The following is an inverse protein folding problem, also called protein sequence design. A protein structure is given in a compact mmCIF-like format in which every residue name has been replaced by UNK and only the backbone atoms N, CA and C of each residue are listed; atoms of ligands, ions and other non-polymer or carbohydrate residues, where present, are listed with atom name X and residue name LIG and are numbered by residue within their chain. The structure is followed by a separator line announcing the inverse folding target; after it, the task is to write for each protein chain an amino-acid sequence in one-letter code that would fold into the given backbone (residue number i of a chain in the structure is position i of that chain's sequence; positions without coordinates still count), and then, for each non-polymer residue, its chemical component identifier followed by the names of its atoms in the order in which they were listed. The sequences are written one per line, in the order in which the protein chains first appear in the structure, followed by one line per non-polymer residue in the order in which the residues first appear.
data_IF_433619659638
#
_entry.id   IF_433619659638
#
_cell.length_a   1.000
_cell.length_b   1.000
_cell.length_c   1.000
_cell.angle_alpha   90.00
_cell.angle_beta   90.00
_cell.angle_gamma   90.00
#
_symmetry.space_group_name_H-M   'P 1'
#
loop_
_entity.id
_entity.type
_entity.pdbx_description
1 polymer ?
#
# COMPACT_ATOMS: atom_id res chain seq x y z
N UNK A 1 2.47 19.26 -17.24
CA UNK A 1 2.52 18.01 -16.19
C UNK A 1 2.34 16.72 -16.82
N UNK A 2 3.43 16.26 -16.66
CA UNK A 2 4.41 15.39 -16.95
C UNK A 2 3.96 14.19 -15.80
N UNK A 3 2.78 13.74 -15.93
CA UNK A 3 2.20 12.49 -15.16
C UNK A 3 3.63 11.29 -15.60
N UNK A 4 4.13 10.79 -14.74
CA UNK A 4 5.55 9.47 -14.82
C UNK A 4 4.74 8.69 -15.11
N UNK A 5 4.73 7.77 -16.08
CA UNK A 5 4.71 6.36 -16.81
C UNK A 5 3.97 5.22 -15.90
N UNK A 6 4.81 5.99 -14.44
CA UNK A 6 4.92 4.84 -13.34
C UNK A 6 3.02 4.95 -12.43
N UNK A 7 2.44 5.98 -12.91
CA UNK A 7 0.99 5.67 -12.45
C UNK A 7 -0.05 5.80 -13.22
N UNK A 8 0.23 4.90 -14.26
CA UNK A 8 -0.56 4.26 -15.35
C UNK A 8 -1.47 3.32 -14.79
N UNK A 9 -0.50 2.17 -14.13
CA UNK A 9 -1.39 1.07 -13.52
C UNK A 9 -1.35 1.23 -12.27
N UNK A 10 -1.65 2.14 -11.56
CA UNK A 10 -2.74 2.31 -10.42
C UNK A 10 -3.77 2.29 -10.54
N UNK A 11 -4.64 2.35 -11.44
CA UNK A 11 -6.47 2.05 -11.94
C UNK A 11 -5.48 0.60 -12.45
N UNK A 12 -6.59 0.12 -11.45
CA UNK A 12 -6.74 -2.04 -12.26
C UNK A 12 -7.29 -2.03 -13.99
N UNK A 13 -8.19 -0.98 -14.44
CA UNK A 13 -8.86 -1.14 -15.53
C UNK A 13 -7.87 -0.13 -16.62
N UNK A 14 -6.64 0.24 -16.47
CA UNK A 14 -5.68 0.80 -17.56
C UNK A 14 -4.98 -0.47 -18.07
N UNK A 15 -4.47 -1.73 -16.88
CA UNK A 15 -3.20 -2.57 -17.37
C UNK A 15 -4.11 -4.16 -17.70
N UNK A 16 -5.15 -4.24 -17.83
CA UNK A 16 -6.10 -5.09 -18.28
C UNK A 16 -6.38 -4.62 -19.74
N UNK A 17 -5.23 -4.86 -20.91
CA UNK A 17 -5.76 -4.67 -22.03
C UNK A 17 -6.65 -5.91 -22.34
N UNK A 18 -7.83 -5.66 -23.58
CA UNK A 18 -8.84 -5.73 -23.64
C UNK A 18 -8.96 -7.71 -24.64
N UNK A 19 -8.00 -8.38 -24.05
CA UNK A 19 -8.01 -9.76 -23.90
C UNK A 19 -8.11 -10.96 -22.97
N UNK A 20 -9.12 -11.16 -22.31
CA UNK A 20 -8.65 -12.45 -21.35
C UNK A 20 -8.69 -13.36 -22.19
N UNK A 21 -7.16 -14.29 -22.35
CA UNK A 21 -7.00 -15.26 -22.52
C UNK A 21 -7.71 -16.19 -21.64
N UNK A 22 -8.56 -17.14 -21.64
CA UNK A 22 -9.46 -18.27 -21.11
C UNK A 22 -8.22 -19.41 -21.15
N UNK A 23 -7.09 -19.13 -20.37
CA UNK A 23 -6.16 -20.07 -20.09
C UNK A 23 -6.95 -21.02 -19.09
N UNK A 24 -6.37 -22.71 -19.14
CA UNK A 24 -7.31 -23.38 -18.17
C UNK A 24 -6.07 -23.46 -16.76
N UNK A 25 -5.47 -22.39 -16.54
CA UNK A 25 -4.60 -22.33 -15.38
C UNK A 25 -5.53 -21.57 -14.77
N UNK A 26 -6.18 -20.66 -15.33
CA UNK A 26 -6.08 -19.39 -14.01
C UNK A 26 -7.28 -19.46 -12.85
N UNK A 27 -6.97 -19.00 -11.77
CA UNK A 27 -7.85 -19.05 -11.24
C UNK A 27 -9.06 -18.50 -10.94
N UNK A 28 -10.47 -19.43 -10.59
CA UNK A 28 -11.82 -19.16 -10.60
C UNK A 28 -12.12 -17.38 -10.17
N UNK A 29 -12.57 -16.54 -10.82
CA UNK A 29 -12.92 -15.28 -10.04
C UNK A 29 -11.90 -14.39 -10.55
N UNK A 30 -10.35 -15.22 -11.12
CA UNK A 30 -9.57 -14.21 -11.68
C UNK A 30 -9.36 -13.70 -13.53
N UNK A 31 -8.58 -12.70 -13.45
CA UNK A 31 -8.40 -12.54 -14.74
C UNK A 31 -6.89 -12.29 -15.05
N UNK A 32 -6.21 -13.50 -16.11
CA UNK A 32 -4.87 -13.29 -15.87
C UNK A 32 -4.36 -13.24 -17.55
N UNK A 33 -3.42 -12.20 -17.65
CA UNK A 33 -2.55 -11.75 -18.45
C UNK A 33 -1.64 -12.79 -18.57
N UNK A 34 -1.33 -13.32 -19.44
CA UNK A 34 0.26 -13.87 -19.70
C UNK A 34 1.11 -12.81 -20.91
N UNK A 35 0.96 -12.00 -21.38
CA UNK A 35 1.58 -11.76 -22.02
C UNK A 35 3.37 -11.00 -21.52
N UNK A 36 3.47 -10.19 -22.02
CA UNK A 36 4.90 -9.80 -21.91
C UNK A 36 5.13 -9.10 -20.34
N UNK A 37 3.86 -8.45 -20.10
CA UNK A 37 3.72 -8.41 -18.10
C UNK A 37 2.70 -9.42 -17.31
N UNK A 38 3.14 -10.20 -17.22
CA UNK A 38 2.43 -10.94 -16.14
C UNK A 38 1.17 -10.29 -14.90
N UNK A 39 0.45 -10.26 -15.37
CA UNK A 39 -0.27 -9.94 -14.33
C UNK A 39 -1.85 -10.99 -14.27
N UNK A 40 -2.17 -10.86 -12.73
CA UNK A 40 -3.74 -11.10 -12.38
C UNK A 40 -4.01 -10.51 -11.19
N UNK A 41 -5.69 -10.56 -11.75
CA UNK A 41 -6.66 -9.55 -10.74
C UNK A 41 -7.85 -10.93 -10.45
N UNK A 42 -7.61 -10.93 -9.13
CA UNK A 42 -8.91 -11.74 -9.02
C UNK A 42 -9.95 -10.78 -7.97
N UNK A 43 -11.33 -10.99 -8.35
CA UNK A 43 -12.47 -10.40 -7.43
C UNK A 43 -12.63 -11.18 -6.31
N UNK A 44 -13.91 -10.90 -5.46
CA UNK A 44 -14.77 -11.56 -4.73
C UNK A 44 -14.34 -12.52 -3.75
N UNK A 45 -13.71 -13.24 -4.59
CA UNK A 45 -13.52 -14.62 -4.15
C UNK A 45 -11.85 -15.48 -4.65
N UNK A 46 -11.15 -15.72 -3.99
CA UNK A 46 -10.02 -16.52 -4.52
C UNK A 46 -10.03 -18.04 -4.19
N UNK A 47 -9.93 -18.84 -5.06
CA UNK A 47 -9.79 -20.28 -4.54
C UNK A 47 -8.77 -20.57 -5.23
N UNK A 48 -7.43 -20.95 -3.67
CA UNK A 48 -6.15 -21.20 -3.72
C UNK A 48 -6.00 -22.91 -4.09
N UNK A 49 -6.41 -23.40 -4.61
CA UNK A 49 -6.82 -25.22 -4.98
C UNK A 49 -6.18 -24.84 -6.45
N UNK A 50 -5.44 -24.56 -7.09
CA UNK A 50 -4.90 -24.64 -8.07
C UNK A 50 -3.49 -23.76 -7.51
N UNK A 51 -2.07 -24.57 -7.87
CA UNK A 51 -0.52 -24.16 -7.40
C UNK A 51 -0.32 -22.73 -8.57
N UNK A 52 -1.05 -22.73 -9.70
CA UNK A 52 -1.10 -22.05 -10.29
C UNK A 52 -0.60 -20.36 -10.46
N UNK A 53 -1.17 -19.94 -9.13
CA UNK A 53 -0.75 -18.43 -8.74
C UNK A 53 0.65 -18.53 -7.81
N UNK A 54 1.00 -19.75 -8.00
CA UNK A 54 2.17 -19.91 -6.45
C UNK A 54 3.51 -20.26 -7.55
N UNK A 55 3.47 -20.77 -8.62
CA UNK A 55 4.10 -21.73 -9.28
C UNK A 55 4.69 -20.40 -10.35
N UNK A 56 3.77 -19.33 -10.70
CA UNK A 56 3.89 -18.40 -11.22
C UNK A 56 4.62 -17.06 -10.89
N UNK A 57 6.09 -16.44 -11.53
CA UNK A 57 5.94 -15.23 -10.80
C UNK A 57 5.32 -14.05 -11.89
N UNK A 58 4.50 -13.52 -10.94
CA UNK A 58 3.80 -12.14 -11.23
C UNK A 58 4.69 -10.94 -11.35
N UNK A 59 4.03 -10.06 -12.53
CA UNK A 59 4.91 -8.72 -12.16
C UNK A 59 3.85 -8.10 -11.51
N UNK A 60 2.39 -8.10 -11.45
CA UNK A 60 1.44 -7.57 -11.08
C UNK A 60 -0.03 -8.83 -10.37
N UNK A 61 -0.15 -8.21 -9.22
CA UNK A 61 -1.21 -8.93 -8.46
C UNK A 61 -2.39 -8.25 -7.95
N UNK A 62 -3.68 -8.07 -8.27
CA UNK A 62 -4.55 -7.26 -8.01
C UNK A 62 -5.35 -7.59 -7.22
N UNK A 63 -5.67 -7.79 -6.29
CA UNK A 63 -7.24 -8.07 -5.37
C UNK A 63 -8.27 -7.18 -4.81
N UNK A 64 -9.59 -7.26 -5.83
CA UNK A 64 -9.99 -6.59 -5.84
C UNK A 64 -11.66 -7.06 -5.14
N UNK A 65 -12.22 -6.52 -4.13
CA UNK A 65 -12.88 -6.57 -3.02
C UNK A 65 -12.87 -8.08 -2.73
N UNK A 66 -11.88 -8.68 -2.27
CA UNK A 66 -11.47 -9.99 -2.09
C UNK A 66 -12.61 -10.70 -0.70
N UNK A 67 -13.46 -10.96 -0.20
CA UNK A 67 -14.57 -10.90 0.47
C UNK A 67 -14.27 -12.38 1.05
N UNK A 68 -13.68 -13.15 0.06
CA UNK A 68 -13.67 -14.71 0.28
C UNK A 68 -12.31 -15.43 0.31
N UNK A 69 -11.21 -16.27 1.15
CA UNK A 69 -10.32 -17.02 0.44
C UNK A 69 -10.77 -18.41 0.63
N UNK A 70 -10.70 -19.28 -0.55
CA UNK A 70 -10.76 -20.69 -0.43
C UNK A 70 -9.55 -21.35 -0.21
N UNK A 71 -9.06 -22.60 0.45
CA UNK A 71 -7.94 -23.32 0.23
C UNK A 71 -8.17 -24.66 1.17
N UNK A 72 -8.33 -25.81 0.26
CA UNK A 72 -8.36 -27.33 0.74
C UNK A 72 -6.93 -27.77 1.43
N UNK A 73 -6.07 -27.20 1.50
CA UNK A 73 -4.74 -26.96 2.09
C UNK A 73 -4.42 -26.52 3.23
N UNK A 74 -3.66 -27.10 4.24
CA UNK A 74 -3.39 -26.63 5.31
C UNK A 74 -1.99 -25.94 5.53
N UNK A 75 -1.86 -25.03 4.30
CA UNK A 75 -0.31 -24.73 4.17
C UNK A 75 -0.01 -22.62 4.09
N UNK A 76 0.57 -22.68 4.29
CA UNK A 76 1.01 -21.22 4.12
C UNK A 76 1.69 -20.72 2.51
N UNK A 77 0.52 -20.09 1.73
CA UNK A 77 1.38 -19.78 0.23
C UNK A 77 1.85 -18.64 -0.13
N UNK A 78 2.94 -19.36 -0.46
CA UNK A 78 3.83 -17.59 -0.81
C UNK A 78 4.13 -17.46 -2.40
N UNK A 79 3.12 -15.83 -2.50
CA UNK A 79 2.99 -15.37 -3.68
C UNK A 79 4.14 -14.49 -4.27
N UNK A 80 4.83 -14.92 -5.20
CA UNK A 80 5.81 -13.65 -5.57
C UNK A 80 5.08 -12.76 -6.74
N UNK A 81 5.37 -11.22 -6.25
CA UNK A 81 4.88 -10.52 -7.67
C UNK A 81 5.70 -9.62 -7.20
N UNK A 82 6.32 -8.32 -8.20
CA UNK A 82 6.50 -6.77 -7.94
C UNK A 82 5.68 -6.11 -7.35
N UNK A 83 4.05 -6.09 -7.92
CA UNK A 83 3.53 -5.07 -7.69
C UNK A 83 2.04 -5.96 -7.32
N UNK A 84 1.91 -5.66 -5.54
CA UNK A 84 0.12 -5.73 -5.12
C UNK A 84 -0.38 -4.63 -5.30
N UNK A 85 -1.56 -5.21 -5.50
CA UNK A 85 -2.64 -3.69 -5.62
C UNK A 85 -3.98 -4.56 -4.81
N UNK A 86 -4.05 -3.94 -3.82
CA UNK A 86 -5.74 -4.24 -2.81
C UNK A 86 -6.44 -3.10 -2.91
N UNK A 87 -7.71 -3.58 -3.59
CA UNK A 87 -8.92 -2.48 -3.75
C UNK A 87 -10.11 -2.88 -3.20
N UNK A 88 -10.34 -2.01 -1.97
CA UNK A 88 -11.99 -2.13 -1.70
C UNK A 88 -11.67 -3.76 -0.68
N UNK A 89 -10.58 -3.89 -0.12
CA UNK A 89 -11.01 -4.72 1.34
C UNK A 89 -11.55 -4.58 2.01
N UNK A 90 -12.82 -5.29 2.59
CA UNK A 90 -13.22 -5.51 3.81
C UNK A 90 -12.71 -6.70 4.74
N UNK A 91 -12.88 -6.71 5.79
CA UNK A 91 -12.82 -7.78 6.74
C UNK A 91 -13.07 -8.90 6.14
N UNK A 92 -12.34 -10.14 5.65
CA UNK A 92 -13.03 -11.15 5.67
C UNK A 92 -13.41 -12.27 6.50
N UNK A 93 -14.99 -12.43 6.32
CA UNK A 93 -15.51 -13.13 7.22
C UNK A 93 -15.14 -14.74 6.85
N UNK A 94 -13.76 -15.15 7.67
CA UNK A 94 -13.14 -15.87 7.74
C UNK A 94 -14.48 -16.94 7.72
N UNK A 95 -15.26 -18.10 7.14
CA UNK A 95 -16.22 -19.18 6.76
C UNK A 95 -15.26 -20.17 7.33
N UNK A 96 -15.08 -20.37 8.50
CA UNK A 96 -14.68 -21.74 8.99
C UNK A 96 -14.32 -22.60 8.34
N UNK A 97 -13.05 -22.97 7.62
CA UNK A 97 -12.49 -24.49 8.11
C UNK A 97 -10.41 -24.49 7.99
N UNK A 98 -9.82 -23.10 7.35
CA UNK A 98 -8.91 -23.13 7.52
C UNK A 98 -7.64 -22.46 7.46
N UNK A 99 -7.13 -22.31 8.92
CA UNK A 99 -6.14 -21.12 9.15
C UNK A 99 -4.96 -21.20 8.00
N UNK A 100 -5.52 -20.15 6.64
CA UNK A 100 -4.60 -20.19 5.43
C UNK A 100 -4.16 -18.95 5.37
N UNK A 101 -2.33 -18.78 5.04
CA UNK A 101 -2.29 -17.40 5.02
C UNK A 101 -1.43 -17.08 4.02
N UNK A 102 -1.94 -16.28 3.11
CA UNK A 102 -0.72 -15.70 1.69
C UNK A 102 -0.07 -14.62 2.14
N UNK A 103 0.84 -14.98 2.22
CA UNK A 103 2.59 -14.37 2.13
C UNK A 103 2.96 -13.86 1.01
N UNK A 104 3.22 -12.50 1.21
CA UNK A 104 3.48 -12.06 -0.11
C UNK A 104 4.88 -10.68 -0.05
N UNK A 105 5.73 -10.74 -0.94
CA UNK A 105 6.78 -9.75 -1.36
C UNK A 105 6.82 -9.33 -2.13
N UNK A 106 6.23 -8.23 -2.20
CA UNK A 106 6.34 -6.72 -3.41
C UNK A 106 7.06 -5.77 -2.92
N UNK A 107 7.58 -5.78 -4.02
CA UNK A 107 8.29 -4.20 -4.17
C UNK A 107 7.87 -3.04 -4.10
N UNK A 108 6.52 -3.02 -4.72
CA UNK A 108 5.17 -1.73 -4.58
C UNK A 108 4.05 -2.60 -4.46
N UNK A 109 3.40 -2.23 -2.77
CA UNK A 109 2.55 -2.51 -2.60
C UNK A 109 1.55 -0.94 -2.34
N UNK A 110 0.19 -1.37 -2.83
CA UNK A 110 -1.19 -0.59 -3.11
C UNK A 110 -2.10 -0.86 -2.69
N UNK A 111 -2.85 0.09 -1.98
CA UNK A 111 -3.81 -0.23 -1.24
C UNK A 111 -5.11 0.51 -1.07
N UNK A 112 -6.08 0.43 -1.87
CA UNK A 112 -7.37 1.75 -1.71
C UNK A 112 -8.67 1.46 -1.48
N UNK A 113 -9.36 2.48 -0.71
CA UNK A 113 -10.78 2.14 -0.54
C UNK A 113 -11.05 0.95 0.63
N UNK A 114 -9.59 0.82 1.57
CA UNK A 114 -9.93 -0.58 2.49
C UNK A 114 -9.61 -0.05 4.09
N UNK A 115 -10.42 -0.98 4.85
CA UNK A 115 -10.36 -1.17 6.12
C UNK A 115 -9.40 -2.05 6.84
N UNK A 116 -8.96 -1.50 7.79
CA UNK A 116 -7.98 -2.70 8.85
C UNK A 116 -7.12 -3.69 7.45
N UNK A 117 -7.01 -3.39 6.50
CA UNK A 117 -6.27 -4.12 5.75
C UNK A 117 -4.74 -4.52 6.52
N UNK A 118 -4.22 -3.48 7.30
CA UNK A 118 -2.77 -3.82 7.80
C UNK A 118 -3.15 -5.42 9.09
N UNK A 119 -4.54 -5.27 10.09
CA UNK A 119 -4.92 -5.80 10.56
C UNK A 119 -5.34 -7.74 10.03
N UNK A 120 -5.21 -7.72 8.89
CA UNK A 120 -5.34 -8.91 8.14
C UNK A 120 -4.70 -10.04 8.01
N UNK A 121 -4.88 -11.17 8.59
CA UNK A 121 -4.45 -12.67 9.03
C UNK A 121 -4.46 -13.37 8.21
N UNK A 122 -5.53 -12.50 6.75
CA UNK A 122 -5.27 -13.49 5.56
C UNK A 122 -3.72 -13.19 4.66
N UNK A 123 -3.72 -12.09 4.95
CA UNK A 123 -2.36 -11.35 3.49
C UNK A 123 -1.37 -10.68 4.31
N UNK A 124 -0.08 -11.68 4.92
CA UNK A 124 0.62 -10.95 5.41
C UNK A 124 1.86 -10.50 4.14
N UNK A 125 2.03 -9.62 4.09
CA UNK A 125 3.37 -8.63 3.64
C UNK A 125 4.63 -9.20 4.43
N UNK A 126 5.58 -9.35 3.57
CA UNK A 126 7.07 -9.19 3.80
C UNK A 126 7.82 -8.25 3.41
N UNK A 127 8.04 -7.07 4.26
CA UNK A 127 8.44 -5.83 3.77
C UNK A 127 9.79 -5.80 3.42
N UNK A 128 11.04 -6.97 3.13
CA UNK A 128 12.02 -6.80 3.10
C UNK A 128 12.40 -6.18 1.39
N UNK A 129 11.73 -6.41 0.77
CA UNK A 129 11.77 -5.86 -0.69
C UNK A 129 10.83 -4.74 -0.97
N UNK A 130 10.31 -4.18 -0.03
CA UNK A 130 9.17 -2.98 -0.46
C UNK A 130 10.08 -1.54 -0.49
N UNK A 131 9.25 -1.37 -1.79
CA UNK A 131 10.39 0.08 -1.97
C UNK A 131 9.19 1.64 -2.18
N UNK A 132 8.30 0.40 -2.55
CA UNK A 132 7.34 2.11 -2.58
C UNK A 132 6.25 1.60 -1.71
N UNK A 133 5.24 2.28 -1.55
CA UNK A 133 3.95 2.16 -0.35
C UNK A 133 3.07 3.18 -0.80
N UNK A 134 1.77 2.82 -0.86
CA UNK A 134 0.68 3.85 -1.72
C UNK A 134 -0.57 3.29 -0.79
N UNK A 135 -0.91 4.19 -0.36
CA UNK A 135 -2.29 3.63 0.92
C UNK A 135 -3.39 5.30 -0.09
N UNK A 136 -4.80 4.93 -0.36
CA UNK A 136 -5.56 6.06 -0.73
C UNK A 136 -6.96 5.60 -0.44
N UNK A 137 -7.39 6.45 0.80
CA UNK A 137 -8.42 6.17 0.93
C UNK A 137 -8.59 5.19 2.19
N UNK A 138 -7.68 5.09 3.08
CA UNK A 138 -7.54 3.75 4.01
C UNK A 138 -7.58 4.31 5.35
N UNK A 139 -8.53 3.17 6.21
CA UNK A 139 -8.44 3.48 7.47
C UNK A 139 -8.03 2.80 8.40
N UNK A 140 -7.34 3.76 9.14
CA UNK A 140 -6.66 2.98 9.97
C UNK A 140 -6.44 2.73 10.93
N UNK A 141 -7.44 3.10 11.79
CA UNK A 141 -7.94 3.06 13.10
C UNK A 141 -8.72 1.39 13.24
N UNK A 142 -8.23 1.58 13.84
CA UNK A 142 -8.72 0.18 15.07
C UNK A 142 -10.08 0.03 15.34
N UNK A 143 -10.36 1.23 15.85
CA UNK A 143 -12.16 1.14 16.47
C UNK A 143 -12.36 2.74 15.95
N UNK A 144 -13.74 2.48 15.49
CA UNK A 144 -14.39 3.86 15.01
C UNK A 144 -14.20 4.88 16.22
N UNK A 145 -14.51 4.30 17.47
CA UNK A 145 -14.54 5.34 18.90
C UNK A 145 -13.27 6.23 18.72
N UNK A 146 -12.18 6.26 17.89
CA UNK A 146 -10.94 7.10 17.71
C UNK A 146 -11.34 8.52 17.10
N UNK A 147 -11.61 9.46 17.37
CA UNK A 147 -11.78 10.57 16.36
C UNK A 147 -10.95 10.64 15.77
N UNK A 148 -9.72 10.68 16.31
CA UNK A 148 -8.22 10.87 15.62
C UNK A 148 -7.59 9.58 15.23
N UNK A 149 -6.87 9.78 14.12
CA UNK A 149 -6.45 8.91 13.20
C UNK A 149 -4.91 9.68 13.65
N UNK A 150 -3.53 8.97 14.70
CA UNK A 150 -2.15 9.54 14.62
C UNK A 150 -1.50 8.40 13.72
N UNK A 151 -0.99 8.75 13.19
CA UNK A 151 0.05 8.04 12.18
C UNK A 151 1.48 7.91 13.22
N UNK A 152 1.62 6.48 13.79
CA UNK A 152 2.52 6.37 14.61
C UNK A 152 3.53 5.27 14.40
N UNK A 153 4.47 4.63 15.04
CA UNK A 153 4.84 3.10 14.56
C UNK A 153 4.54 1.92 14.69
N UNK A 154 3.67 1.91 15.27
CA UNK A 154 2.79 0.56 15.73
C UNK A 154 1.66 0.80 14.12
N UNK A 155 1.31 1.87 13.84
CA UNK A 155 0.60 1.91 12.44
C UNK A 155 0.98 1.28 10.93
N UNK A 156 2.10 1.40 10.92
CA UNK A 156 2.82 1.16 10.10
C UNK A 156 3.82 -0.02 10.37
N UNK A 157 3.98 -0.82 11.88
CA UNK A 157 5.17 -1.72 11.71
C UNK A 157 5.40 -3.69 11.28
N UNK A 158 3.86 -3.28 10.69
CA UNK A 158 4.09 -4.61 9.35
C UNK A 158 4.50 -4.44 8.14
N UNK A 159 4.43 -2.90 8.04
CA UNK A 159 5.28 -2.46 6.86
C UNK A 159 6.37 -1.92 6.64
N UNK A 160 6.80 -1.71 7.63
CA UNK A 160 8.22 -1.23 7.97
C UNK A 160 9.32 -1.75 7.32
N UNK A 161 9.72 -0.80 6.05
CA UNK A 161 11.11 -1.92 5.36
C UNK A 161 11.90 -0.81 5.50
N UNK A 162 13.56 -0.66 5.81
CA UNK A 162 14.50 -0.03 5.67
C UNK A 162 14.78 0.25 4.13
N UNK A 163 14.34 0.01 3.19
CA UNK A 163 14.29 0.22 1.59
C UNK A 163 13.46 0.57 1.15
N UNK A 164 12.42 1.49 2.16
CA UNK A 164 11.26 2.22 1.38
C UNK A 164 11.67 3.54 1.12
N UNK A 165 11.58 4.09 -0.42
CA UNK A 165 11.89 5.16 -1.12
C UNK A 165 10.86 6.01 -1.20
N UNK A 166 9.35 5.35 -1.43
CA UNK A 166 8.33 6.29 -1.56
C UNK A 166 7.13 5.66 -0.58
N UNK A 167 6.50 6.95 -0.02
CA UNK A 167 5.38 6.93 0.74
C UNK A 167 4.09 7.77 0.47
N UNK A 168 3.47 7.36 -0.14
CA UNK A 168 2.27 7.94 -0.08
C UNK A 168 0.84 7.48 0.46
N UNK A 169 0.74 8.66 1.48
CA UNK A 169 -0.95 8.16 2.26
C UNK A 169 -1.68 9.10 2.15
N UNK A 170 -2.36 9.09 1.11
CA UNK A 170 -3.45 9.80 0.38
C UNK A 170 -5.04 9.37 1.08
N UNK A 171 -5.51 10.69 1.30
CA UNK A 171 -6.84 10.53 1.82
C UNK A 171 -7.31 9.76 3.09
N UNK A 172 -6.04 9.54 4.07
CA UNK A 172 -6.20 8.41 5.10
C UNK A 172 -6.49 9.24 6.39
N UNK A 173 -7.58 10.11 6.50
CA UNK A 173 -8.15 10.62 7.35
C UNK A 173 -7.15 11.21 8.88
N UNK A 174 -6.02 11.28 7.98
CA UNK A 174 -4.18 11.73 9.09
C UNK A 174 -4.63 12.78 9.38
N UNK A 175 -4.84 13.14 11.04
CA UNK A 175 -5.28 14.12 11.65
C UNK A 175 -3.93 14.78 12.42
N UNK A 176 -2.99 13.74 13.30
CA UNK A 176 -1.46 13.99 13.54
C UNK A 176 -0.61 12.94 13.28
N UNK A 177 0.56 13.37 13.02
CA UNK A 177 1.92 12.50 12.69
C UNK A 177 2.95 12.62 13.58
N UNK A 178 3.00 11.29 14.42
CA UNK A 178 4.28 11.15 15.39
C UNK A 178 5.44 11.80 14.87
N UNK A 179 6.12 12.23 15.06
CA UNK A 179 7.65 12.48 14.31
C UNK A 179 8.53 11.59 14.61
N UNK A 180 8.52 10.25 15.62
CA UNK A 180 9.26 9.15 15.58
C UNK A 180 8.29 8.06 14.70
N UNK A 181 7.30 8.46 14.15
CA UNK A 181 6.69 7.19 12.72
C UNK A 181 7.75 7.61 11.54
N UNK A 182 8.14 8.14 11.24
CA UNK A 182 8.36 8.12 10.18
C UNK A 182 10.24 8.11 10.13
N UNK A 183 11.05 8.51 11.68
CA UNK A 183 12.13 8.35 11.63
C UNK A 183 12.99 7.20 11.04
N UNK A 184 12.18 5.76 10.97
CA UNK A 184 12.60 4.78 10.76
C UNK A 184 12.60 4.46 9.00
N UNK A 185 12.67 5.41 8.38
CA UNK A 185 12.30 5.57 6.85
C UNK A 185 13.73 6.40 6.39
N UNK A 186 14.48 6.18 6.47
CA UNK A 186 16.06 7.17 6.45
C UNK A 186 16.41 6.88 5.08
N UNK A 187 15.77 5.98 3.82
CA UNK A 187 16.05 5.86 2.33
C UNK A 187 14.95 7.13 2.15
N UNK A 188 14.06 7.13 2.46
CA UNK A 188 12.33 7.71 1.99
C UNK A 188 13.30 9.26 0.74
N UNK A 189 12.66 9.34 -0.17
CA UNK A 189 12.94 9.88 -1.28
C UNK A 189 11.76 10.85 -1.70
N UNK A 190 10.47 10.39 -1.34
CA UNK A 190 9.49 11.07 -1.35
C UNK A 190 8.39 10.16 -0.27
N UNK A 191 8.28 11.32 0.72
CA UNK A 191 6.75 11.22 1.19
C UNK A 191 5.70 12.22 0.21
N UNK A 192 4.37 12.20 0.64
CA UNK A 192 3.10 12.14 0.45
C UNK A 192 1.92 11.76 1.27
N UNK A 193 1.80 12.81 2.07
CA UNK A 193 0.45 13.33 3.57
C UNK A 193 -0.94 14.22 2.78
N UNK A 194 -0.60 13.73 1.54
CA UNK A 194 -2.06 15.06 0.50
C UNK A 194 -3.26 14.44 1.04
N UNK A 195 -4.45 15.23 0.91
CA UNK A 195 -5.49 15.32 1.08
C UNK A 195 -5.84 14.37 2.75
N UNK A 196 -5.01 14.87 3.88
CA UNK A 196 -5.55 14.55 5.27
C UNK A 196 -5.86 15.87 5.93
N UNK A 197 -5.95 15.13 7.24
CA UNK A 197 -6.28 15.98 8.01
C UNK A 197 -5.43 17.15 8.94
N UNK A 198 -4.11 16.89 8.45
CA UNK A 198 -3.20 17.41 9.54
C UNK A 198 -3.34 18.66 9.81
N UNK A 199 -3.92 19.33 11.26
CA UNK A 199 -4.07 20.82 12.15
C UNK A 199 -2.28 20.77 12.28
N UNK A 200 -1.72 20.35 13.09
CA UNK A 200 -0.58 20.66 14.16
C UNK A 200 0.54 21.18 13.08
N UNK A 201 1.27 22.89 13.80
CA UNK A 201 2.45 22.85 13.53
C UNK A 201 3.00 21.52 13.36
N UNK A 202 4.38 21.31 11.93
CA UNK A 202 4.96 20.91 11.79
C UNK A 202 6.05 20.61 12.35
N UNK A 203 6.18 19.98 13.46
CA UNK A 203 7.19 20.03 14.50
C UNK A 203 8.53 20.24 14.05
N UNK A 204 9.82 20.94 14.45
CA UNK A 204 11.47 21.04 14.05
C UNK A 204 11.74 19.79 14.10
N UNK A 205 11.24 18.59 14.62
CA UNK A 205 11.38 17.17 14.76
C UNK A 205 11.04 16.10 13.88
N UNK A 206 9.99 16.60 12.41
CA UNK A 206 9.40 16.08 11.81
C UNK A 206 10.79 15.48 10.74
N UNK A 207 11.33 16.24 10.32
CA UNK A 207 12.67 16.10 9.46
C UNK A 207 13.67 16.58 10.22
N UNK A 208 13.89 15.50 10.83
CA UNK A 208 15.37 15.64 11.31
C UNK A 208 16.60 14.83 10.04
N UNK A 209 17.88 15.12 11.56
CA UNK A 209 18.59 14.50 10.08
C UNK A 209 19.14 13.30 9.42
N UNK A 210 18.49 12.40 9.79
CA UNK A 210 17.77 11.46 9.29
C UNK A 210 16.99 11.08 7.61
N UNK A 211 16.48 12.41 7.41
CA UNK A 211 15.45 12.54 6.51
C UNK A 211 16.75 13.19 4.73
N UNK A 212 17.74 13.35 4.95
CA UNK A 212 19.21 13.71 3.93
C UNK A 212 18.70 13.12 2.43
N UNK A 213 17.71 12.57 2.14
CA UNK A 213 17.18 11.55 1.55
C UNK A 213 15.55 12.40 0.59
N UNK A 214 14.95 12.61 1.56
CA UNK A 214 14.02 13.49 0.99
C UNK A 214 14.07 14.30 0.19
N UNK A 215 13.30 14.28 -1.03
CA UNK A 215 13.03 15.52 -2.37
C UNK A 215 11.92 15.23 -2.92
N UNK A 216 10.58 14.94 -1.83
CA UNK A 216 9.80 15.49 -2.42
C UNK A 216 8.93 14.94 -1.17
N UNK A 217 8.06 16.26 -0.40
CA UNK A 217 7.19 16.73 0.29
C UNK A 217 6.22 17.11 -0.06
N UNK A 218 4.86 16.19 -0.12
CA UNK A 218 3.85 16.38 -0.40
C UNK A 218 2.85 16.68 0.74
N UNK A 219 2.24 17.80 1.39
CA UNK A 219 1.50 17.97 2.54
C UNK A 219 0.10 18.75 2.20
N UNK A 220 -0.17 19.15 0.47
CA UNK A 220 -1.31 19.58 -0.01
C UNK A 220 -2.54 18.96 0.73
N UNK A 221 -3.53 20.09 0.36
CA UNK A 221 -5.29 20.17 1.26
C UNK A 221 -4.94 19.37 2.24
N UNK A 222 -4.12 19.48 3.57
CA UNK A 222 -4.54 19.13 4.83
C UNK A 222 -4.98 21.11 5.70
N UNK A 223 -4.93 20.74 6.95
CA UNK A 223 -5.44 21.80 7.53
C UNK A 223 -4.12 22.49 8.49
N UNK A 224 -3.42 22.74 8.05
CA UNK A 224 -1.79 23.22 8.28
C UNK A 224 -2.14 24.92 8.59
N UNK A 225 -1.95 25.35 9.48
CA UNK A 225 -2.41 27.03 9.31
C UNK A 225 -0.59 27.24 9.31
N UNK A 226 0.30 26.62 9.93
CA UNK A 226 1.51 27.37 9.87
C UNK A 226 2.77 26.11 9.79
N UNK A 227 3.78 26.35 9.44
CA UNK A 227 4.88 25.71 8.81
C UNK A 227 6.30 26.60 10.14
N UNK A 228 6.09 25.57 10.93
CA UNK A 228 7.91 26.40 11.88
C UNK A 228 9.13 26.13 10.54
N UNK A 229 9.51 27.31 10.19
CA UNK A 229 10.45 27.74 9.37
C UNK A 229 11.93 26.63 9.46
N UNK A 230 11.78 26.21 10.66
CA UNK A 230 13.42 25.12 11.01
C UNK A 230 12.95 24.18 10.38
N UNK A 231 11.62 23.87 9.73
CA UNK A 231 11.61 22.85 8.88
C UNK A 231 12.92 22.94 7.61
N UNK A 232 12.74 24.09 7.07
CA UNK A 232 13.66 24.53 6.06
C UNK A 232 15.05 24.81 6.20
N UNK A 233 15.44 24.40 7.31
CA UNK A 233 16.82 24.44 7.56
C UNK A 233 17.65 23.29 7.25
N UNK A 234 17.01 22.32 6.63
CA UNK A 234 17.41 21.26 5.58
C UNK A 234 17.39 21.79 4.40
N UNK A 235 19.06 21.46 3.66
CA UNK A 235 19.03 21.61 2.21
C UNK A 235 17.46 21.20 1.50
N UNK A 236 16.34 21.85 1.09
CA UNK A 236 15.76 21.09 0.41
C UNK A 236 16.25 21.70 -1.26
N UNK A 237 16.16 20.41 -2.22
CA UNK A 237 16.07 21.16 -3.32
C UNK A 237 14.42 21.24 -4.30
N UNK A 238 13.94 22.57 -4.11
CA UNK A 238 12.90 23.04 -3.86
C UNK A 238 12.53 22.91 -5.18
N UNK A 239 10.60 22.39 -5.49
CA UNK A 239 10.33 22.10 -5.90
C UNK A 239 8.97 22.57 -5.43
N UNK A 240 8.32 23.12 -4.84
CA UNK A 240 6.75 23.53 -4.70
C UNK A 240 6.14 24.44 -5.56
N UNK A 241 5.26 23.97 -6.14
CA UNK A 241 4.17 24.45 -6.89
C UNK A 241 3.25 24.87 -5.84
N UNK A 242 3.00 26.35 -5.96
CA UNK A 242 1.88 27.04 -5.04
C UNK A 242 0.56 26.79 -6.23
#
# INVERSE_FOLDING_TARGET
MVITKDFLCVFSLLCFGDHPMNDNGCPSNCECNEGEVKSVACNTKLDIESDFLFVNKWTTVAFKELTQVTSKQRKDFVLKTDNLIIDNYKEVNLLKSTKTTLIVQPKLLTVTNSHNFLHSSLIKIKPEKLEKLHFENVDFRESLYQPIMALNEKTLSNILSKNLKSLYLIDCNIDYVNSKALKKFSTLTTLSLRKNRIKTPLEDNWFDTKFKKLRILDISHNQIEKIDEKIFKIEWESIAHS
#
